data_IF_141083315769
#
_entry.id   IF_141083315769
#
_cell.length_a   1.000
_cell.length_b   1.000
_cell.length_c   1.000
_cell.angle_alpha   90.00
_cell.angle_beta   90.00
_cell.angle_gamma   90.00
#
_symmetry.space_group_name_H-M   'P 1'
#
loop_
_entity.id
_entity.type
_entity.pdbx_description
1 polymer ?
#
# COMPACT_ATOMS: atom_id res chain seq x y z
N UNK A 1 -30.84 -31.49 -3.47
CA UNK A 1 -28.73 -31.80 -3.85
C UNK A 1 -28.11 -30.16 -3.92
N UNK A 2 -28.30 -29.71 -3.03
CA UNK A 2 -27.71 -27.91 -3.51
C UNK A 2 -25.83 -28.14 -3.19
N UNK A 3 -25.48 -27.68 -4.57
CA UNK A 3 -24.24 -27.50 -5.20
C UNK A 3 -23.73 -26.18 -4.29
N UNK A 4 -22.57 -26.89 -3.08
CA UNK A 4 -22.01 -26.12 -2.31
C UNK A 4 -21.23 -25.37 -3.17
N UNK A 5 -21.48 -23.71 -3.57
CA UNK A 5 -20.39 -22.98 -4.63
C UNK A 5 -19.12 -22.92 -3.41
N UNK A 6 -18.07 -23.85 -3.77
CA UNK A 6 -17.04 -23.44 -3.21
C UNK A 6 -16.08 -22.34 -4.00
N UNK A 7 -16.46 -21.34 -3.15
CA UNK A 7 -16.11 -19.60 -3.75
C UNK A 7 -14.86 -19.89 -3.26
N UNK A 8 -13.76 -19.88 -4.20
CA UNK A 8 -11.90 -20.07 -3.85
C UNK A 8 -11.88 -19.04 -2.91
N UNK A 9 -12.21 -19.29 -1.85
CA UNK A 9 -11.70 -18.00 -0.45
C UNK A 9 -9.80 -17.22 -0.86
N UNK A 10 -10.12 -16.83 -1.66
CA UNK A 10 -8.35 -15.71 -2.15
C UNK A 10 -7.89 -15.93 -1.52
N UNK A 11 -7.08 -16.80 -0.78
CA UNK A 11 -5.91 -16.81 -0.08
C UNK A 11 -5.23 -15.56 0.32
N UNK A 12 -5.16 -14.40 -0.16
CA UNK A 12 -5.05 -12.91 0.14
C UNK A 12 -5.19 -12.56 1.39
N UNK A 13 -6.74 -13.05 2.07
CA UNK A 13 -7.17 -12.28 2.88
C UNK A 13 -6.62 -12.49 4.32
N UNK A 14 -6.87 -13.62 4.66
CA UNK A 14 -6.07 -14.44 6.27
C UNK A 14 -4.69 -14.37 5.87
N UNK A 15 -4.34 -14.86 5.12
CA UNK A 15 -3.05 -15.06 5.19
C UNK A 15 -2.39 -13.43 5.20
N UNK A 16 -2.43 -12.40 3.94
CA UNK A 16 -2.08 -11.21 4.51
C UNK A 16 -1.71 -10.84 5.76
N UNK A 17 -2.97 -10.67 6.43
CA UNK A 17 -3.45 -10.10 7.99
C UNK A 17 -2.57 -10.66 8.66
N UNK A 18 -2.32 -12.06 8.41
CA UNK A 18 -1.16 -12.77 9.33
C UNK A 18 -0.20 -12.10 9.26
N UNK A 19 0.47 -11.35 8.07
CA UNK A 19 1.80 -11.36 7.35
C UNK A 19 2.04 -10.16 7.97
N UNK A 20 0.71 -9.69 8.14
CA UNK A 20 0.88 -7.97 8.90
C UNK A 20 1.43 -8.00 9.82
N UNK A 21 0.39 -8.70 10.56
CA UNK A 21 0.50 -8.62 12.39
C UNK A 21 1.74 -9.33 12.63
N UNK A 22 1.91 -10.67 12.21
CA UNK A 22 3.42 -11.37 12.62
C UNK A 22 4.58 -9.89 12.00
N UNK A 23 4.73 -9.41 10.83
CA UNK A 23 5.58 -8.19 10.89
C UNK A 23 5.75 -7.30 11.74
N UNK A 24 4.59 -6.65 12.33
CA UNK A 24 4.30 -5.82 13.81
C UNK A 24 4.78 -6.65 14.91
N UNK A 25 4.51 -8.00 15.08
CA UNK A 25 5.01 -8.24 16.55
C UNK A 25 6.62 -8.71 16.50
N UNK A 26 6.74 -9.38 15.44
CA UNK A 26 8.41 -9.62 15.37
C UNK A 26 9.79 -8.24 14.87
N UNK A 27 9.13 -6.95 14.44
CA UNK A 27 9.62 -6.61 13.40
C UNK A 27 8.97 -4.91 13.78
N UNK A 28 8.29 -4.63 15.08
CA UNK A 28 7.36 -3.23 15.23
C UNK A 28 8.54 -2.28 15.62
N UNK A 29 9.72 -2.57 16.08
CA UNK A 29 10.65 -1.79 17.00
C UNK A 29 12.22 -1.36 16.13
N UNK A 30 12.04 -2.48 14.85
CA UNK A 30 13.38 -2.40 14.12
C UNK A 30 12.71 -1.41 13.00
N UNK A 31 11.50 -1.16 12.31
CA UNK A 31 11.09 -0.57 11.40
C UNK A 31 10.32 0.26 11.96
N UNK A 32 10.54 0.80 13.60
CA UNK A 32 9.98 2.28 14.09
C UNK A 32 8.19 1.99 13.24
N UNK A 33 7.45 1.44 13.67
CA UNK A 33 5.94 0.71 13.26
C UNK A 33 5.49 1.60 14.58
N UNK A 34 4.37 2.40 14.45
CA UNK A 34 3.65 3.24 15.46
C UNK A 34 2.51 2.35 16.23
N UNK A 35 1.76 1.84 15.12
CA UNK A 35 0.72 1.17 15.01
C UNK A 35 0.21 0.77 13.63
N UNK A 36 -0.62 -0.01 13.12
CA UNK A 36 -1.14 -0.84 12.56
C UNK A 36 -2.80 -1.27 12.37
N UNK A 37 -3.23 -0.64 11.27
CA UNK A 37 -4.93 -0.88 10.90
C UNK A 37 -5.15 -2.17 10.03
N UNK A 38 -5.50 -3.43 10.20
CA UNK A 38 -5.51 -4.29 8.89
C UNK A 38 -6.87 -5.18 9.29
N UNK A 39 -7.59 -5.61 8.07
CA UNK A 39 -8.85 -5.60 7.77
C UNK A 39 -9.19 -6.33 6.27
N UNK A 40 -9.89 -7.82 6.66
CA UNK A 40 -10.51 -7.96 5.26
C UNK A 40 -11.43 -7.06 4.96
N UNK A 41 -11.80 -6.72 3.56
CA UNK A 41 -12.41 -6.16 2.82
C UNK A 41 -13.71 -7.01 2.02
N UNK A 42 -14.83 -6.70 2.22
CA UNK A 42 -16.10 -7.57 1.34
C UNK A 42 -15.73 -7.26 -0.25
N UNK A 43 -14.83 -6.08 -0.70
CA UNK A 43 -14.46 -6.03 -2.02
C UNK A 43 -14.49 -6.83 -3.07
N UNK A 44 -14.87 -6.50 -4.25
CA UNK A 44 -14.20 -7.71 -5.38
C UNK A 44 -13.27 -7.57 -5.44
N UNK A 45 -12.48 -6.18 -6.16
CA UNK A 45 -10.82 -5.67 -6.24
C UNK A 45 -9.92 -5.89 -5.49
N UNK A 46 -10.17 -5.42 -4.11
CA UNK A 46 -9.45 -5.03 -2.97
C UNK A 46 -10.05 -6.82 -1.87
N UNK A 47 -8.91 -7.48 -1.41
CA UNK A 47 -9.68 -7.75 -0.73
C UNK A 47 -9.32 -8.60 1.05
N UNK A 48 -8.16 -7.55 1.21
CA UNK A 48 -7.74 -6.72 2.54
C UNK A 48 -6.78 -5.75 2.31
N UNK A 49 -6.82 -4.97 3.42
CA UNK A 49 -6.15 -3.75 3.28
C UNK A 49 -5.29 -3.47 4.70
N UNK A 50 -4.09 -2.64 4.84
CA UNK A 50 -3.84 -2.66 6.15
C UNK A 50 -2.75 -1.19 6.08
N UNK A 51 -2.77 -0.27 7.27
CA UNK A 51 -2.90 0.80 7.07
C UNK A 51 -1.46 0.58 8.39
N UNK A 52 -0.22 0.86 8.03
CA UNK A 52 1.11 1.18 9.13
C UNK A 52 1.48 2.49 8.91
N UNK A 53 1.29 3.27 10.62
CA UNK A 53 1.56 4.58 10.66
C UNK A 53 3.39 3.89 11.44
N UNK A 54 3.80 5.07 10.62
CA UNK A 54 5.76 4.92 10.55
C UNK A 54 6.32 5.98 10.97
N UNK A 55 7.71 5.94 11.83
CA UNK A 55 7.84 6.91 12.34
C UNK A 55 8.72 7.58 10.88
N UNK A 56 8.40 8.82 10.82
CA UNK A 56 9.04 9.23 9.72
C UNK A 56 9.64 11.00 9.99
N UNK A 57 10.47 10.89 10.77
CA UNK A 57 10.91 12.05 11.33
C UNK A 57 10.14 12.79 11.98
N UNK A 58 10.04 13.87 11.82
CA UNK A 58 9.25 15.40 12.59
C UNK A 58 7.65 14.60 12.66
N UNK A 59 7.23 14.21 11.32
CA UNK A 59 6.23 13.96 11.16
C UNK A 59 6.00 12.39 11.45
N UNK A 60 4.95 11.64 12.01
CA UNK A 60 4.58 9.76 11.51
C UNK A 60 4.41 10.36 9.71
N UNK A 61 4.29 9.05 9.19
CA UNK A 61 4.43 8.30 7.39
C UNK A 61 3.66 7.17 7.43
N UNK A 62 2.26 7.55 6.73
CA UNK A 62 1.33 6.21 6.29
C UNK A 62 1.50 5.62 5.42
N UNK A 63 2.07 4.40 5.65
CA UNK A 63 2.29 3.10 4.44
C UNK A 63 0.84 2.58 4.25
N UNK A 64 0.20 2.28 3.27
CA UNK A 64 -1.09 1.63 2.62
C UNK A 64 -0.88 0.60 2.23
N UNK A 65 -1.56 -0.80 2.00
CA UNK A 65 -1.02 -1.75 1.42
C UNK A 65 -2.38 -2.67 1.32
N UNK A 66 -2.66 -2.48 0.47
CA UNK A 66 -3.84 -3.40 -0.47
C UNK A 66 -3.30 -5.02 -1.22
N UNK A 67 -4.48 -5.86 -0.72
CA UNK A 67 -4.21 -7.15 -1.26
C UNK A 67 -5.15 -7.45 -1.86
N UNK A 68 -5.01 -7.59 -3.13
CA UNK A 68 -5.98 -7.38 -4.16
C UNK A 68 -6.69 -8.99 -4.73
N UNK A 69 -7.58 -8.76 -5.57
CA UNK A 69 -8.32 -10.21 -6.07
C UNK A 69 -7.42 -11.13 -6.69
N UNK A 70 -6.51 -10.27 -7.55
CA UNK A 70 -5.19 -11.06 -8.49
C UNK A 70 -4.36 -11.65 -7.39
N UNK A 71 -3.90 -11.63 -6.43
CA UNK A 71 -3.18 -11.84 -5.09
C UNK A 71 -1.49 -11.18 -5.35
N UNK A 72 -2.14 -9.85 -6.26
CA UNK A 72 -0.97 -9.30 -5.94
C UNK A 72 -0.77 -7.86 -5.03
N UNK A 73 0.28 -7.17 -4.02
CA UNK A 73 -0.08 -6.30 -3.48
C UNK A 73 0.51 -5.43 -3.79
N UNK A 74 -0.50 -4.00 -3.85
CA UNK A 74 -0.11 -2.66 -3.85
C UNK A 74 0.52 -2.18 -2.51
N UNK A 75 1.68 -1.24 -1.94
CA UNK A 75 2.09 -0.50 -1.50
C UNK A 75 2.12 0.63 -1.56
N UNK A 76 1.52 1.55 -1.14
CA UNK A 76 1.52 3.11 -1.32
C UNK A 76 2.16 3.95 -0.19
N UNK A 77 3.05 4.52 -0.07
CA UNK A 77 3.70 5.32 1.11
C UNK A 77 3.45 7.21 0.48
N UNK A 78 2.78 7.91 1.76
CA UNK A 78 2.77 9.31 1.32
C UNK A 78 3.79 9.98 1.05
N UNK A 79 4.39 10.61 -0.02
CA UNK A 79 6.03 11.77 0.13
C UNK A 79 5.47 13.03 -0.39
N UNK A 80 3.86 13.19 -0.45
CA UNK A 80 3.63 14.44 -0.83
C UNK A 80 4.80 15.76 -0.38
N UNK A 81 5.30 15.49 1.12
CA UNK A 81 5.59 16.40 1.82
C UNK A 81 6.90 16.80 1.58
N UNK A 82 7.78 15.57 0.72
CA UNK A 82 9.18 15.34 -0.35
C UNK A 82 8.94 15.47 -1.45
N UNK A 83 8.19 15.14 -2.15
CA UNK A 83 8.64 15.18 -3.64
C UNK A 83 7.05 15.67 -4.34
N UNK A 84 6.74 16.17 -4.93
CA UNK A 84 5.63 16.87 -6.06
C UNK A 84 6.14 16.02 -7.33
N UNK A 85 5.47 15.41 -7.81
CA UNK A 85 4.97 15.03 -8.79
C UNK A 85 3.94 15.62 -9.73
N UNK A 86 4.14 16.43 -10.73
CA UNK A 86 2.72 16.60 -12.35
C UNK A 86 2.89 15.11 -13.15
N UNK A 87 1.73 14.98 -12.91
CA UNK A 87 1.32 14.08 -14.31
C UNK A 87 1.47 14.12 -15.60
N UNK A 88 2.66 13.93 -16.53
CA UNK A 88 3.39 14.05 -17.23
C UNK A 88 3.02 12.50 -18.31
N UNK A 89 2.74 11.62 -17.81
CA UNK A 89 2.44 10.12 -18.48
C UNK A 89 1.33 9.30 -18.39
N UNK A 90 1.59 7.94 -18.62
CA UNK A 90 0.61 7.28 -18.56
C UNK A 90 -0.58 6.99 -17.78
N UNK A 91 -2.15 7.13 -17.18
CA UNK A 91 -2.65 6.61 -15.80
C UNK A 91 -3.13 5.69 -15.98
N UNK A 92 -3.16 4.45 -15.00
CA UNK A 92 -3.49 3.79 -14.76
C UNK A 92 -4.47 3.46 -13.43
N UNK A 93 -6.19 3.38 -13.40
CA UNK A 93 -7.15 3.34 -12.79
C UNK A 93 -7.19 2.19 -11.38
N UNK A 94 -7.32 2.08 -10.25
CA UNK A 94 -7.28 1.32 -10.15
C UNK A 94 -8.76 1.41 -9.40
N UNK A 95 -9.40 0.16 -8.97
CA UNK A 95 -10.40 0.37 -8.48
C UNK A 95 -10.78 -0.13 -6.85
N UNK A 96 -10.89 0.92 -6.13
CA UNK A 96 -10.74 0.43 -4.07
C UNK A 96 -12.10 0.59 -3.97
N UNK A 97 -12.55 -0.34 -3.73
CA UNK A 97 -13.95 -0.91 -3.24
C UNK A 97 -13.69 -1.18 -1.83
N UNK A 98 -13.42 -0.46 -1.45
CA UNK A 98 -12.91 0.02 0.61
C UNK A 98 -14.87 0.53 1.14
N UNK A 99 -15.29 1.17 0.08
CA UNK A 99 -16.23 2.17 0.53
C UNK A 99 -17.81 1.43 -0.57
N UNK A 100 -18.78 2.48 -0.64
CA UNK A 100 -19.92 2.53 -1.22
C UNK A 100 -20.16 3.90 -1.60
N UNK A 101 -20.55 4.11 -3.04
CA UNK A 101 -19.82 3.51 -4.00
C UNK A 101 -18.47 3.01 -4.10
N UNK A 102 -18.17 2.02 -4.65
CA UNK A 102 -16.39 1.93 -5.03
C UNK A 102 -15.82 3.13 -5.68
N UNK A 103 -14.76 3.44 -5.04
CA UNK A 103 -13.96 4.74 -6.02
C UNK A 103 -12.74 4.44 -7.39
N UNK A 104 -12.97 4.38 -7.68
CA UNK A 104 -11.84 4.79 -9.42
C UNK A 104 -10.56 5.87 -8.71
N UNK A 105 -9.97 5.20 -8.16
CA UNK A 105 -8.71 6.19 -8.28
C UNK A 105 -7.70 6.10 -9.51
N UNK A 106 -7.23 7.52 -9.99
CA UNK A 106 -6.51 7.31 -11.07
C UNK A 106 -5.08 7.67 -10.77
N UNK A 107 -4.32 6.65 -10.94
CA UNK A 107 -2.73 7.28 -10.44
C UNK A 107 -2.20 7.15 -12.06
N UNK A 108 -1.27 7.92 -11.86
CA UNK A 108 0.10 8.57 -13.08
C UNK A 108 1.08 8.01 -12.07
N UNK A 109 1.86 6.80 -13.27
CA UNK A 109 2.71 5.97 -12.73
C UNK A 109 4.26 6.50 -13.25
N UNK A 110 5.10 6.52 -12.18
CA UNK A 110 6.42 7.49 -12.94
C UNK A 110 7.58 6.29 -12.19
N UNK A 111 7.86 5.49 -13.18
CA UNK A 111 9.38 4.31 -12.89
C UNK A 111 10.29 5.77 -12.81
N UNK A 112 10.92 5.55 -11.77
CA UNK A 112 12.37 6.11 -11.43
C UNK A 112 13.72 5.22 -11.41
N UNK A 113 13.50 4.36 -11.63
CA UNK A 113 14.47 2.95 -11.55
C UNK A 113 14.76 2.20 -10.50
N UNK A 114 14.94 2.84 -10.06
CA UNK A 114 14.84 2.55 -8.20
C UNK A 114 13.76 2.20 -7.67
N UNK A 115 12.78 3.25 -7.64
CA UNK A 115 11.20 3.34 -6.93
C UNK A 115 10.20 3.35 -8.10
N UNK A 116 9.02 3.50 -7.86
CA UNK A 116 7.94 3.73 -8.82
C UNK A 116 7.44 4.56 -7.87
N UNK A 117 7.19 5.93 -8.67
CA UNK A 117 6.36 7.05 -7.68
C UNK A 117 4.94 7.00 -8.57
N UNK A 118 3.97 6.91 -7.58
CA UNK A 118 2.09 7.31 -8.30
C UNK A 118 2.03 8.93 -7.96
N UNK A 119 1.11 9.54 -9.01
CA UNK A 119 0.58 10.89 -8.34
C UNK A 119 -1.06 10.39 -8.32
N UNK A 120 -1.41 10.77 -7.47
CA UNK A 120 -3.14 10.62 -7.48
C UNK A 120 -3.96 12.08 -7.19
N UNK A 121 -4.48 12.18 -8.02
CA UNK A 121 -5.73 13.27 -6.86
C UNK A 121 -6.76 12.95 -6.14
N UNK A 122 -6.88 13.56 -4.81
CA UNK A 122 -7.50 12.77 -3.92
C UNK A 122 -8.22 13.90 -2.96
N UNK A 123 -9.31 13.86 -2.82
CA UNK A 123 -10.32 15.04 -1.96
C UNK A 123 -9.76 16.61 -2.42
N UNK A 124 -9.39 16.81 -3.62
CA UNK A 124 -9.23 18.05 -4.16
C UNK A 124 -7.87 18.17 -3.96
N UNK A 125 -6.75 17.53 -3.45
CA UNK A 125 -5.41 17.27 -2.91
C UNK A 125 -4.99 16.79 -4.13
N UNK A 126 -3.49 17.03 -4.64
CA UNK A 126 -2.44 16.05 -5.19
C UNK A 126 -1.67 15.84 -4.59
N UNK A 127 -1.63 13.92 -4.36
CA UNK A 127 -0.83 13.12 -3.76
C UNK A 127 0.22 12.52 -4.81
N UNK A 128 1.08 12.61 -4.09
CA UNK A 128 2.64 11.51 -4.33
C UNK A 128 3.22 10.15 -3.40
N UNK A 129 2.70 9.30 -3.87
CA UNK A 129 3.16 8.20 -3.21
C UNK A 129 4.44 7.48 -4.04
N UNK A 130 5.46 6.88 -3.04
CA UNK A 130 6.12 5.69 -3.43
C UNK A 130 5.45 4.63 -3.26
N UNK A 131 6.06 3.41 -4.49
CA UNK A 131 4.92 2.74 -4.97
C UNK A 131 5.23 1.71 -4.80
N UNK A 132 4.99 0.19 -5.00
CA UNK A 132 5.60 -0.84 -4.95
C UNK A 132 4.49 -2.16 -4.75
N UNK A 133 4.17 -2.81 -6.17
CA UNK A 133 4.06 -3.97 -6.90
C UNK A 133 4.40 -5.22 -6.47
N UNK A 134 3.68 -6.14 -5.75
CA UNK A 134 4.65 -7.26 -5.63
C UNK A 134 3.49 -8.24 -6.19
N UNK A 135 4.04 -9.31 -6.53
CA UNK A 135 2.77 -10.37 -7.49
C UNK A 135 3.11 -11.62 -6.23
N UNK A 136 1.81 -11.98 -5.63
CA UNK A 136 2.10 -13.27 -5.00
C UNK A 136 1.80 -13.09 -3.75
N UNK A 137 2.67 -14.39 -2.96
CA UNK A 137 2.42 -14.34 -1.76
C UNK A 137 3.17 -13.49 -0.80
N UNK A 138 2.61 -12.99 0.32
CA UNK A 138 3.21 -12.31 1.44
C UNK A 138 3.70 -12.92 2.73
N UNK A 139 4.97 -12.92 3.17
CA UNK A 139 5.07 -13.62 4.29
C UNK A 139 5.42 -12.43 5.15
N UNK A 140 5.82 -13.06 6.70
CA UNK A 140 6.18 -11.81 7.37
C UNK A 140 7.46 -11.16 7.56
N UNK A 141 8.67 -12.08 6.65
CA UNK A 141 9.95 -11.40 6.07
C UNK A 141 9.86 -10.83 5.16
N UNK A 142 8.81 -11.45 3.78
CA UNK A 142 9.17 -10.06 3.01
C UNK A 142 8.12 -8.52 3.29
N UNK A 143 7.16 -8.97 4.40
CA UNK A 143 5.85 -7.60 4.56
C UNK A 143 6.92 -6.86 5.37
N UNK A 144 8.08 -7.35 6.43
CA UNK A 144 9.21 -6.26 6.78
C UNK A 144 10.22 -5.89 5.65
N UNK A 145 10.61 -6.53 5.11
CA UNK A 145 11.42 -6.01 4.16
C UNK A 145 10.72 -5.23 2.94
N UNK A 146 9.65 -5.50 2.65
CA UNK A 146 8.65 -3.78 2.03
C UNK A 146 8.92 -2.83 2.44
N UNK A 147 8.51 -3.37 4.08
CA UNK A 147 8.39 -1.78 5.15
C UNK A 147 9.75 -1.21 5.21
N UNK A 148 10.68 -1.85 5.38
CA UNK A 148 12.39 -1.07 5.16
C UNK A 148 12.77 -0.84 4.14
N UNK A 149 12.77 -1.36 3.32
CA UNK A 149 13.06 -0.66 1.89
C UNK A 149 12.17 0.23 1.40
N UNK A 150 10.43 0.42 1.47
CA UNK A 150 10.21 1.86 1.64
C UNK A 150 10.90 3.15 2.79
N UNK A 151 11.53 2.76 3.62
CA UNK A 151 11.33 3.58 4.58
C UNK A 151 12.70 4.11 4.10
N UNK A 152 13.74 3.51 3.79
CA UNK A 152 14.93 3.67 3.64
C UNK A 152 14.88 4.48 1.94
N UNK A 153 14.06 4.22 1.17
CA UNK A 153 14.03 5.10 -0.03
C UNK A 153 13.35 6.61 0.83
N UNK A 154 12.12 6.22 1.64
CA UNK A 154 11.80 7.59 1.56
C UNK A 154 12.58 8.67 2.61
N UNK A 155 13.40 7.98 3.94
CA UNK A 155 14.74 8.84 4.17
C UNK A 155 15.51 9.38 3.14
N UNK A 156 16.16 9.09 1.59
CA UNK A 156 16.65 9.03 0.73
C UNK A 156 16.22 10.48 -0.09
N UNK A 157 14.23 10.36 -0.13
CA UNK A 157 13.94 11.57 -0.86
C UNK A 157 14.54 12.90 -0.52
N UNK A 158 14.96 13.65 -1.31
CA UNK A 158 14.90 14.94 -0.46
C UNK A 158 13.59 15.76 -0.57
N UNK A 159 13.43 17.16 0.64
CA UNK A 159 12.87 17.17 0.46
C UNK A 159 12.42 18.42 0.04
N UNK A 160 11.70 18.79 -1.19
CA UNK A 160 10.88 19.76 -1.56
C UNK A 160 10.79 21.19 -0.69
N UNK A 161 11.56 22.06 -1.16
CA UNK A 161 11.08 23.69 -0.55
C UNK A 161 10.11 23.69 -0.57
N UNK A 162 9.53 24.25 0.43
CA UNK A 162 8.22 25.30 0.70
C UNK A 162 7.92 26.08 -0.22
#
# INVERSE_FOLDING_TARGET
MIRKRIGGRGLCGSSFIKSVMDAYNDYRMELGILDVYVYEVPGKSVKATAMIILKGGLAPVTLTIYCMANESIIALMDVSNKVNMQCNGNSTHITIDLYQPPEEAQLCITDKGKYMLAAAHEFNEDKTYLMKIINGHMDSILMASLIKELMDIYASLASSPP
#
